data_IF_220664813828
#
_entry.id   IF_220664813828
#
_cell.length_a   1.000
_cell.length_b   1.000
_cell.length_c   1.000
_cell.angle_alpha   90.00
_cell.angle_beta   90.00
_cell.angle_gamma   90.00
#
_symmetry.space_group_name_H-M   'P 1'
#
loop_
_entity.id
_entity.type
_entity.pdbx_description
1 polymer ?
#
# COMPACT_ATOMS: atom_id res chain seq x y z
N UNK A 1 17.39 10.52 27.30
CA UNK A 1 17.93 10.34 25.93
C UNK A 1 16.59 10.44 24.68
N UNK A 2 16.42 11.37 23.97
CA UNK A 2 15.27 11.19 22.93
C UNK A 2 16.09 10.55 21.89
N UNK A 3 15.24 9.56 21.50
CA UNK A 3 15.73 8.93 20.29
C UNK A 3 15.82 9.66 18.64
N UNK A 4 16.55 9.81 18.07
CA UNK A 4 16.62 11.12 17.12
C UNK A 4 15.20 10.11 16.47
N UNK A 5 14.76 11.69 15.38
CA UNK A 5 13.40 11.64 14.13
C UNK A 5 14.02 10.75 13.42
N UNK A 6 15.31 9.80 13.08
CA UNK A 6 16.14 9.38 12.14
C UNK A 6 15.96 7.49 12.97
N UNK A 7 16.17 7.39 13.95
CA UNK A 7 15.81 6.09 14.70
C UNK A 7 14.20 5.65 15.07
N UNK A 8 13.60 6.85 14.78
CA UNK A 8 11.85 6.71 14.93
C UNK A 8 11.66 5.89 13.27
N UNK A 9 12.21 6.56 12.50
CA UNK A 9 12.01 6.40 10.94
C UNK A 9 12.25 4.63 10.76
N UNK A 10 13.46 3.97 11.26
CA UNK A 10 14.26 2.71 10.51
C UNK A 10 13.62 1.59 11.53
N UNK A 11 12.83 2.12 12.30
CA UNK A 11 12.12 1.05 13.17
C UNK A 11 10.66 1.48 12.79
N UNK A 12 10.48 2.07 12.08
CA UNK A 12 8.50 2.25 11.69
C UNK A 12 8.60 1.19 9.74
N UNK A 13 10.12 1.73 8.86
CA UNK A 13 10.32 1.16 8.18
C UNK A 13 10.46 -0.82 8.01
N UNK A 14 11.17 -1.39 9.04
CA UNK A 14 11.22 -2.24 9.69
C UNK A 14 9.89 -3.12 9.68
N UNK A 15 9.31 -2.61 10.76
CA UNK A 15 8.13 -2.92 11.41
C UNK A 15 6.72 -3.20 10.46
N UNK A 16 6.38 -2.01 9.60
CA UNK A 16 5.24 -2.33 8.32
C UNK A 16 6.07 -3.64 7.00
N UNK A 17 7.23 -4.25 6.90
CA UNK A 17 7.59 -4.78 6.11
C UNK A 17 7.39 -6.20 7.14
N UNK A 18 7.29 -6.03 8.13
CA UNK A 18 7.62 -7.84 9.04
C UNK A 18 5.69 -7.98 9.39
N UNK A 19 4.70 -6.74 9.21
CA UNK A 19 3.54 -6.93 9.46
C UNK A 19 2.89 -7.05 8.33
N UNK A 20 3.55 -6.67 7.20
CA UNK A 20 2.84 -7.17 5.74
C UNK A 20 3.34 -8.58 5.57
N UNK A 21 4.15 -9.27 5.70
CA UNK A 21 4.52 -10.63 5.84
C UNK A 21 3.37 -11.21 6.32
N UNK A 22 2.98 -11.40 7.41
CA UNK A 22 2.22 -12.20 8.52
C UNK A 22 1.04 -12.29 8.33
N UNK A 23 0.44 -10.85 7.43
CA UNK A 23 -1.21 -10.54 7.55
C UNK A 23 -1.48 -11.40 5.81
N UNK A 24 -0.50 -11.91 5.41
CA UNK A 24 -0.76 -12.34 3.75
C UNK A 24 -0.94 -14.13 4.20
N UNK A 25 -1.26 -14.98 4.98
CA UNK A 25 -1.74 -15.93 5.59
C UNK A 25 -2.96 -16.11 5.77
N UNK A 26 -3.84 -14.94 5.77
CA UNK A 26 -5.34 -15.00 6.54
C UNK A 26 -6.24 -15.04 5.15
N UNK A 27 -5.69 -15.24 3.88
CA UNK A 27 -6.66 -13.81 2.80
C UNK A 27 -7.20 -15.63 2.24
N UNK A 28 -7.43 -16.26 2.76
CA UNK A 28 -8.00 -17.93 2.29
C UNK A 28 -9.87 -18.04 2.41
N UNK A 29 -10.79 -16.58 2.28
CA UNK A 29 -12.26 -16.39 2.65
C UNK A 29 -12.77 -16.11 1.48
N UNK A 30 -12.54 -16.52 0.47
CA UNK A 30 -13.62 -16.57 -0.89
C UNK A 30 -14.04 -17.72 -0.79
N UNK A 31 -13.57 -18.77 -0.27
CA UNK A 31 -14.54 -20.06 -0.42
C UNK A 31 -15.80 -20.44 0.87
N UNK A 32 -15.86 -19.77 1.74
CA UNK A 32 -16.86 -20.50 3.02
C UNK A 32 -17.91 -19.94 2.32
N UNK A 33 -18.62 -20.67 1.22
CA UNK A 33 -20.09 -21.77 1.57
C UNK A 33 -21.07 -21.83 -0.11
N UNK A 34 -20.16 -23.07 -0.50
CA UNK A 34 -21.07 -23.93 -1.93
C UNK A 34 -20.46 -24.97 -2.59
N UNK A 35 -19.62 -25.85 -2.34
CA UNK A 35 -19.58 -27.04 -3.74
C UNK A 35 -18.35 -26.96 -3.82
N UNK A 36 -17.38 -27.64 -3.36
CA UNK A 36 -15.85 -27.89 -4.71
C UNK A 36 -15.97 -27.33 -6.14
N UNK A 37 -16.58 -26.17 -6.45
CA UNK A 37 -15.89 -26.22 -7.93
C UNK A 37 -15.18 -25.31 -7.72
N UNK A 38 -13.62 -25.48 -7.87
CA UNK A 38 -11.98 -25.39 -7.99
C UNK A 38 -12.66 -23.47 -8.99
N UNK A 39 -12.42 -22.65 -9.06
CA UNK A 39 -12.67 -21.47 -9.36
C UNK A 39 -11.77 -21.26 -9.17
N UNK A 40 -10.92 -21.01 -10.29
CA UNK A 40 -9.94 -20.45 -10.43
C UNK A 40 -9.41 -18.99 -10.26
N UNK A 41 -10.92 -18.08 -10.02
CA UNK A 41 -10.76 -16.95 -9.72
C UNK A 41 -10.40 -16.35 -8.00
N UNK A 42 -10.45 -17.05 -7.20
CA UNK A 42 -10.02 -16.52 -5.68
C UNK A 42 -8.15 -16.99 -5.63
N UNK A 43 -7.53 -17.23 -6.15
CA UNK A 43 -6.21 -18.25 -6.49
C UNK A 43 -5.80 -16.46 -7.62
N UNK A 44 -6.58 -15.94 -8.63
CA UNK A 44 -6.45 -14.83 -9.12
C UNK A 44 -6.39 -13.69 -8.50
N UNK A 45 -7.27 -13.20 -7.71
CA UNK A 45 -7.60 -11.83 -6.49
C UNK A 45 -6.63 -11.91 -5.91
N UNK A 46 -6.24 -13.00 -4.94
CA UNK A 46 -5.44 -13.20 -3.71
C UNK A 46 -3.77 -12.70 -4.54
N UNK A 47 -3.49 -13.24 -5.89
CA UNK A 47 -2.04 -13.14 -6.73
C UNK A 47 -2.34 -11.72 -7.08
N UNK A 48 -3.04 -11.36 -7.48
CA UNK A 48 -3.04 -9.69 -7.86
C UNK A 48 -3.23 -8.92 -6.56
N UNK A 49 -3.42 -9.11 -5.67
CA UNK A 49 -3.12 -8.50 -4.28
C UNK A 49 -1.76 -8.55 -3.78
N UNK A 50 -1.21 -9.41 -3.68
CA UNK A 50 0.11 -10.12 -3.30
C UNK A 50 1.36 -9.62 -4.51
N UNK A 51 0.99 -9.68 -5.37
CA UNK A 51 1.69 -8.86 -6.75
C UNK A 51 1.96 -7.60 -6.23
N UNK A 52 1.03 -6.65 -6.57
CA UNK A 52 0.26 -5.44 -6.18
C UNK A 52 1.00 -4.96 -5.44
N UNK A 53 0.62 -5.33 -3.94
CA UNK A 53 1.64 -4.86 -2.74
C UNK A 53 3.12 -4.90 -3.27
N UNK A 54 3.56 -6.39 -3.58
CA UNK A 54 4.74 -6.61 -3.98
C UNK A 54 5.69 -5.24 -4.38
N UNK A 55 5.31 -5.18 -5.91
CA UNK A 55 5.57 -4.11 -6.55
C UNK A 55 5.27 -2.97 -6.09
N UNK A 56 4.49 -2.74 -5.43
CA UNK A 56 4.50 -1.21 -4.83
C UNK A 56 5.34 -0.90 -3.65
N UNK A 57 5.66 -1.87 -3.01
CA UNK A 57 6.49 -1.71 -1.60
C UNK A 57 7.99 -1.54 -2.42
N UNK A 58 8.32 -2.99 -3.60
CA UNK A 58 9.75 -2.08 -4.48
C UNK A 58 9.98 -1.16 -4.86
N UNK A 59 9.02 -0.27 -5.29
CA UNK A 59 9.16 0.92 -5.29
C UNK A 59 9.22 1.94 -4.60
N UNK A 60 8.57 1.87 -3.62
CA UNK A 60 9.08 2.52 -2.16
C UNK A 60 10.19 2.01 -1.95
N UNK A 61 10.73 1.22 -1.53
CA UNK A 61 12.31 1.16 -1.22
C UNK A 61 13.01 1.65 -1.68
N UNK A 62 12.64 1.68 -3.35
CA UNK A 62 13.75 2.57 -4.26
C UNK A 62 14.00 3.98 -4.01
N UNK A 63 12.63 4.34 -3.47
CA UNK A 63 12.49 5.85 -3.17
C UNK A 63 13.24 5.95 -2.27
N UNK A 64 12.94 5.35 -1.13
CA UNK A 64 13.77 5.38 0.58
C UNK A 64 15.03 5.58 0.33
N UNK A 65 15.42 4.72 -0.72
CA UNK A 65 16.97 4.83 -1.19
C UNK A 65 17.58 5.80 -1.62
N UNK A 66 17.17 6.07 -2.66
CA UNK A 66 16.87 7.42 -3.35
C UNK A 66 17.12 9.38 -2.16
N UNK A 67 16.21 8.82 -1.35
CA UNK A 67 15.86 9.74 -0.42
C UNK A 67 17.15 9.84 0.53
N UNK A 68 17.92 8.87 1.19
CA UNK A 68 18.72 8.33 1.67
C UNK A 68 19.71 8.65 0.92
N UNK A 69 20.10 8.30 -0.02
CA UNK A 69 21.29 8.94 -0.72
C UNK A 69 21.45 10.58 -1.11
N UNK A 70 20.22 10.95 -1.38
CA UNK A 70 20.42 12.75 -1.55
C UNK A 70 20.86 13.35 -0.20
N UNK A 71 20.05 13.17 1.14
CA UNK A 71 20.43 13.56 1.94
C UNK A 71 21.80 13.61 2.22
N UNK A 72 22.54 12.65 2.06
CA UNK A 72 23.82 12.21 1.85
C UNK A 72 24.76 12.90 1.26
N UNK A 73 24.57 13.26 -0.12
CA UNK A 73 24.99 13.76 -1.24
C UNK A 73 26.02 14.89 -0.56
N UNK A 74 25.44 15.95 0.03
CA UNK A 74 26.08 16.89 1.02
C UNK A 74 27.26 16.69 1.84
N UNK A 75 27.43 15.33 2.15
CA UNK A 75 28.51 14.68 2.79
C UNK A 75 29.50 14.26 2.00
N UNK A 76 29.25 13.24 1.23
CA UNK A 76 30.39 11.99 0.13
C UNK A 76 30.11 12.27 -1.56
N UNK A 77 29.33 13.11 -1.60
CA UNK A 77 28.79 13.47 -3.25
C UNK A 77 28.32 12.45 -3.55
N UNK A 78 27.09 12.95 -4.47
CA UNK A 78 26.32 11.56 -5.39
C UNK A 78 26.12 12.17 -7.05
N UNK A 79 26.22 11.07 -7.60
CA UNK A 79 26.01 11.05 -8.74
C UNK A 79 24.47 10.77 -9.41
N UNK A 80 24.38 11.89 -10.25
CA UNK A 80 22.70 12.06 -10.81
C UNK A 80 22.53 10.65 -11.35
N UNK A 81 23.26 9.69 -11.67
CA UNK A 81 23.37 8.74 -12.41
C UNK A 81 22.98 7.71 -11.81
N UNK A 82 23.25 7.88 -10.39
CA UNK A 82 22.82 6.22 -9.53
C UNK A 82 20.96 7.20 -8.96
N UNK A 83 21.39 8.02 -8.47
CA UNK A 83 20.01 8.69 -8.37
C UNK A 83 19.10 8.57 -9.62
N UNK A 84 19.30 8.51 -10.69
CA UNK A 84 18.74 8.37 -11.71
C UNK A 84 18.09 6.79 -11.78
N UNK A 85 18.72 6.22 -11.98
CA UNK A 85 18.65 4.46 -11.52
C UNK A 85 17.68 3.97 -10.69
N UNK A 86 17.60 4.76 -9.38
CA UNK A 86 16.52 3.94 -8.67
C UNK A 86 15.30 4.70 -8.53
N UNK A 87 15.25 5.60 -9.16
CA UNK A 87 14.20 6.22 -9.37
C UNK A 87 13.62 5.52 -11.00
N UNK A 88 14.39 5.34 -12.02
CA UNK A 88 14.18 4.41 -12.76
C UNK A 88 13.38 3.01 -12.60
N UNK A 89 13.92 2.48 -11.49
CA UNK A 89 13.94 1.32 -10.85
C UNK A 89 12.35 1.70 -9.97
N UNK A 90 12.05 2.17 -9.37
CA UNK A 90 10.54 2.89 -8.62
C UNK A 90 10.09 3.17 -9.41
N UNK A 91 10.01 3.62 -10.67
CA UNK A 91 9.02 3.78 -11.46
C UNK A 91 8.40 2.77 -12.41
N UNK A 92 9.54 1.84 -12.08
CA UNK A 92 9.14 0.66 -13.33
C UNK A 92 8.20 -0.41 -12.61
N UNK A 93 8.34 -0.51 -11.23
CA UNK A 93 7.91 -1.54 -10.05
C UNK A 93 6.49 -0.41 -10.05
N UNK A 94 6.14 0.70 -9.81
CA UNK A 94 4.98 1.31 -9.86
C UNK A 94 3.99 1.11 -11.13
N UNK A 95 4.70 1.19 -12.32
CA UNK A 95 3.33 0.74 -13.37
C UNK A 95 3.47 -0.51 -12.96
N UNK A 96 4.36 -1.53 -12.66
CA UNK A 96 3.91 -3.05 -12.71
C UNK A 96 3.00 -3.19 -11.48
N UNK A 97 3.01 -2.27 -10.81
CA UNK A 97 1.48 -2.74 -9.11
C UNK A 97 0.34 -2.07 -10.21
N UNK A 98 0.48 -0.63 -11.04
CA UNK A 98 -0.50 -0.12 -11.70
C UNK A 98 -1.67 -1.27 -12.50
N UNK A 99 -0.29 -1.76 -12.86
CA UNK A 99 -1.45 -3.00 -14.18
C UNK A 99 -1.32 -3.85 -12.68
N UNK A 100 -1.05 -4.31 -12.16
CA UNK A 100 -1.60 -5.08 -11.02
C UNK A 100 -3.12 -5.04 -10.33
N UNK A 101 -3.02 -3.27 -10.46
CA UNK A 101 -4.16 -3.38 -9.77
C UNK A 101 -5.78 -2.82 -10.19
N UNK A 102 -5.16 -2.57 -11.69
CA UNK A 102 -6.11 -2.31 -12.53
C UNK A 102 -6.44 -3.56 -12.98
N UNK A 103 -5.76 -4.94 -13.19
CA UNK A 103 -6.42 -6.41 -13.42
C UNK A 103 -6.91 -6.89 -12.28
N UNK A 104 -6.59 -6.40 -10.48
CA UNK A 104 -7.28 -6.64 -10.08
C UNK A 104 -8.50 -6.27 -9.70
N UNK A 105 -8.86 -5.07 -10.19
CA UNK A 105 -9.98 -4.23 -10.51
C UNK A 105 -10.91 -4.76 -11.49
N UNK A 106 -10.35 -4.77 -12.57
CA UNK A 106 -11.19 -5.68 -13.44
C UNK A 106 -12.09 -6.91 -12.94
N UNK A 107 -10.90 -7.80 -12.37
CA UNK A 107 -11.38 -9.00 -11.94
C UNK A 107 -12.76 -8.97 -10.62
N UNK A 108 -12.09 -8.22 -9.70
CA UNK A 108 -13.20 -7.89 -8.46
C UNK A 108 -14.68 -7.28 -9.64
N UNK A 109 -14.85 -6.55 -10.41
CA UNK A 109 -16.15 -6.07 -10.81
C UNK A 109 -17.11 -7.39 -11.71
N UNK A 110 -15.99 -8.21 -12.11
CA UNK A 110 -16.65 -9.30 -12.32
C UNK A 110 -16.94 -10.83 -11.18
N UNK A 111 -16.21 -10.23 -10.25
CA UNK A 111 -16.44 -11.26 -9.37
C UNK A 111 -17.32 -10.95 -8.11
N UNK A 112 -18.39 -12.02 -7.59
CA UNK A 112 -19.50 -12.16 -6.94
C UNK A 112 -18.66 -11.97 -5.67
N UNK A 113 -19.23 -10.94 -4.49
CA UNK A 113 -18.55 -10.99 -3.15
C UNK A 113 -19.56 -11.68 -2.49
N UNK A 114 -19.09 -12.69 -1.30
CA UNK A 114 -19.92 -13.50 -0.60
C UNK A 114 -20.64 -12.08 0.80
N UNK A 115 -21.36 -12.47 0.54
CA UNK A 115 -22.58 -11.63 1.56
C UNK A 115 -22.52 -11.68 2.91
N UNK A 116 -22.29 -12.80 3.33
CA UNK A 116 -21.56 -13.10 4.78
C UNK A 116 -20.66 -12.47 5.15
N UNK A 117 -19.82 -12.18 4.47
CA UNK A 117 -18.16 -10.95 4.28
C UNK A 117 -18.69 -9.55 4.21
N UNK A 118 -19.69 -9.49 3.35
CA UNK A 118 -19.97 -7.91 3.40
C UNK A 118 -21.16 -7.42 4.63
N UNK A 119 -21.55 -8.59 5.28
CA UNK A 119 -22.76 -8.15 6.29
C UNK A 119 -21.94 -7.88 7.83
N UNK A 120 -20.82 -8.67 7.40
CA UNK A 120 -19.71 -8.75 8.75
C UNK A 120 -19.07 -7.21 8.44
N UNK A 121 -18.63 -6.63 7.72
CA UNK A 121 -17.82 -5.90 7.37
C UNK A 121 -18.99 -4.49 8.08
N UNK A 122 -20.36 -4.55 7.36
CA UNK A 122 -21.36 -3.55 7.29
C UNK A 122 -21.31 -3.58 9.28
N UNK A 123 -21.18 -4.78 9.99
CA UNK A 123 -21.57 -4.72 11.66
C UNK A 123 -20.33 -4.79 12.01
N UNK A 124 -19.19 -4.35 11.68
CA UNK A 124 -18.11 -4.34 12.24
C UNK A 124 -17.73 -3.00 13.17
N UNK A 125 -16.90 -3.08 14.22
CA UNK A 125 -16.77 -2.19 15.34
C UNK A 125 -15.85 -0.91 15.03
N UNK A 126 -15.85 -0.61 13.73
CA UNK A 126 -15.11 0.36 13.62
C UNK A 126 -14.23 1.49 14.63
N UNK A 127 -15.38 1.72 15.33
CA UNK A 127 -14.91 2.97 16.68
C UNK A 127 -13.50 2.21 17.54
N UNK A 128 -14.47 1.22 18.12
CA UNK A 128 -13.23 0.13 19.38
C UNK A 128 -12.18 -0.05 18.36
N UNK A 129 -11.96 -0.46 16.96
CA UNK A 129 -10.59 -0.63 16.18
C UNK A 129 -10.08 0.33 16.53
N UNK A 130 -10.12 1.68 15.80
CA UNK A 130 -9.74 2.69 15.73
C UNK A 130 -9.18 3.28 17.36
N UNK A 131 -9.33 3.21 18.36
CA UNK A 131 -9.31 3.84 19.70
C UNK A 131 -8.36 2.54 20.17
N UNK A 132 -8.54 1.34 19.82
CA UNK A 132 -7.89 0.59 20.76
C UNK A 132 -6.32 0.19 20.12
N UNK A 133 -6.56 0.38 18.49
CA UNK A 133 -5.25 -0.14 17.86
C UNK A 133 -4.22 1.73 17.45
N UNK A 134 -4.89 2.31 18.25
CA UNK A 134 -4.01 3.93 17.63
C UNK A 134 -3.71 4.80 16.53
N UNK A 135 -4.81 3.84 15.62
CA UNK A 135 -4.96 4.28 13.95
C UNK A 135 -5.14 5.90 13.81
N UNK A 136 -4.35 6.02 12.72
CA UNK A 136 -4.21 7.74 12.34
C UNK A 136 -5.86 8.05 11.78
N UNK A 137 -6.65 9.10 12.33
CA UNK A 137 -7.90 8.98 11.88
C UNK A 137 -8.16 9.65 10.62
N UNK A 138 -7.36 10.04 9.82
CA UNK A 138 -8.07 10.49 8.77
C UNK A 138 -7.54 9.08 7.81
N UNK A 139 -6.74 9.18 7.97
CA UNK A 139 -6.53 7.39 7.05
C UNK A 139 -7.30 6.48 7.31
N UNK A 140 -8.00 6.12 8.78
CA UNK A 140 -8.91 5.46 8.99
C UNK A 140 -9.80 5.34 8.77
N UNK A 141 -10.62 7.28 8.69
CA UNK A 141 -11.90 7.16 8.34
C UNK A 141 -12.08 7.10 6.74
N UNK A 142 -10.91 7.26 5.90
CA UNK A 142 -11.27 6.94 4.58
C UNK A 142 -11.17 5.07 4.33
N UNK A 143 -10.72 4.31 5.14
CA UNK A 143 -10.88 2.80 4.88
C UNK A 143 -12.55 2.60 5.52
N UNK A 144 -12.52 2.80 6.86
CA UNK A 144 -13.97 3.20 7.26
C UNK A 144 -15.40 3.43 5.86
N UNK A 145 -15.16 4.43 5.17
CA UNK A 145 -16.06 4.82 4.27
C UNK A 145 -16.02 4.00 3.52
N UNK A 146 -15.51 2.90 3.18
CA UNK A 146 -15.41 1.76 2.23
C UNK A 146 -16.24 0.64 2.60
N UNK A 147 -15.52 0.29 3.48
CA UNK A 147 -15.79 -0.77 4.30
C UNK A 147 -17.02 -1.18 5.37
N UNK A 148 -17.63 -0.01 5.75
CA UNK A 148 -18.78 0.08 6.35
C UNK A 148 -20.03 -0.30 5.19
N UNK A 149 -19.68 0.47 4.15
CA UNK A 149 -20.57 -0.70 3.03
C UNK A 149 -20.47 -1.26 2.20
N UNK A 150 -19.57 -2.43 2.80
CA UNK A 150 -19.02 -3.63 2.05
C UNK A 150 -17.99 -3.07 0.52
N UNK A 151 -17.87 -1.90 0.53
CA UNK A 151 -17.25 -1.72 -1.06
C UNK A 151 -16.24 -1.80 -1.04
N UNK A 152 -15.75 -3.32 -1.47
CA UNK A 152 -14.04 -3.80 -1.40
C UNK A 152 -14.00 -3.57 -2.66
N UNK A 153 -14.44 -3.17 -3.59
CA UNK A 153 -14.06 -2.78 -5.05
C UNK A 153 -13.52 -0.96 -4.82
N UNK A 154 -13.92 -0.32 -4.09
CA UNK A 154 -13.79 1.21 -3.80
C UNK A 154 -12.82 0.95 -3.06
N UNK A 155 -12.26 0.07 -2.58
CA UNK A 155 -10.71 0.05 -1.58
C UNK A 155 -9.84 -0.24 -2.79
N UNK A 156 -10.27 -1.22 -3.52
CA UNK A 156 -8.99 -1.61 -4.92
C UNK A 156 -9.02 -0.50 -6.03
N UNK A 157 -10.18 0.40 -6.36
CA UNK A 157 -10.15 1.19 -6.93
C UNK A 157 -9.31 2.75 -6.70
N UNK A 158 -9.59 3.08 -4.83
CA UNK A 158 -8.68 3.82 -4.10
C UNK A 158 -7.39 2.93 -4.25
N UNK A 159 -6.88 2.56 -4.10
CA UNK A 159 -5.22 1.80 -4.21
C UNK A 159 -4.87 2.30 -5.56
N UNK A 160 -5.21 2.02 -6.64
CA UNK A 160 -5.25 1.93 -8.02
C UNK A 160 -4.71 3.76 -8.25
N UNK A 161 -6.08 4.46 -7.58
CA UNK A 161 -6.33 5.44 -7.72
C UNK A 161 -4.46 6.43 -6.88
N UNK A 162 -4.60 6.32 -6.09
CA UNK A 162 -3.04 6.20 -5.11
C UNK A 162 -1.60 6.00 -5.80
N UNK A 163 -1.59 4.62 -6.76
CA UNK A 163 -0.53 4.38 -7.80
C UNK A 163 -0.31 5.21 -8.35
N UNK A 164 -1.56 5.38 -9.24
CA UNK A 164 -1.73 6.54 -10.48
C UNK A 164 -0.70 7.60 -9.44
N UNK A 165 -1.45 8.68 -8.65
CA UNK A 165 -0.63 9.59 -8.31
C UNK A 165 0.63 9.79 -7.69
N UNK A 166 1.24 8.59 -7.43
CA UNK A 166 2.28 8.33 -6.36
C UNK A 166 3.77 8.26 -8.01
N UNK A 167 2.87 7.42 -8.87
CA UNK A 167 3.92 7.37 -10.61
C UNK A 167 3.86 9.05 -10.90
N UNK A 168 2.89 9.72 -10.79
CA UNK A 168 2.85 11.35 -10.88
C UNK A 168 3.93 11.78 -10.52
N UNK A 169 3.78 11.96 -9.18
CA UNK A 169 4.91 12.14 -8.27
C UNK A 169 6.35 11.69 -8.23
N UNK A 170 6.57 10.67 -8.82
CA UNK A 170 7.63 9.83 -8.93
C UNK A 170 8.39 10.33 -10.45
N UNK A 171 8.14 10.70 -11.42
CA UNK A 171 7.77 11.29 -12.77
C UNK A 171 8.45 13.14 -12.58
N UNK A 172 7.72 13.81 -11.73
CA UNK A 172 7.95 15.25 -11.56
C UNK A 172 9.49 14.77 -10.46
N UNK A 173 9.65 14.01 -9.47
CA UNK A 173 10.80 14.13 -9.09
C UNK A 173 12.43 13.23 -10.06
N UNK A 174 12.00 12.44 -10.28
CA UNK A 174 12.87 11.89 -11.62
C UNK A 174 13.01 13.05 -13.11
N UNK A 175 12.25 14.02 -13.43
CA UNK A 175 12.74 14.85 -14.41
C UNK A 175 13.98 16.29 -13.77
N UNK A 176 13.21 16.33 -12.59
CA UNK A 176 14.52 17.11 -11.66
C UNK A 176 16.13 16.30 -11.97
N UNK A 177 16.02 14.69 -11.89
CA UNK A 177 17.33 14.79 -11.67
C UNK A 177 17.46 14.37 -13.09
N UNK A 178 16.83 13.83 -14.04
CA UNK A 178 17.55 14.12 -15.32
C UNK A 178 17.73 15.52 -16.15
N UNK A 179 17.56 16.42 -15.48
CA UNK A 179 18.03 17.82 -15.62
C UNK A 179 19.04 17.99 -15.01
N UNK A 180 19.86 17.35 -13.98
CA UNK A 180 20.94 17.35 -13.31
C UNK A 180 20.90 18.24 -12.26
N UNK A 181 19.77 18.08 -11.48
CA UNK A 181 19.42 19.12 -9.96
C UNK A 181 18.97 18.09 -8.95
N UNK A 182 18.89 18.69 -8.44
CA UNK A 182 17.89 18.09 -6.71
C UNK A 182 16.57 18.39 -7.13
N UNK A 183 15.05 17.52 -6.67
CA UNK A 183 14.20 17.90 -6.69
C UNK A 183 13.94 18.85 -5.45
N UNK A 184 12.94 19.73 -5.25
CA UNK A 184 12.58 20.84 -4.45
C UNK A 184 12.28 19.43 -3.63
N UNK A 185 12.80 19.83 -1.93
CA UNK A 185 12.55 19.36 -0.78
C UNK A 185 11.06 18.81 -0.86
N UNK A 186 10.13 20.15 -1.14
CA UNK A 186 8.75 19.51 -0.82
C UNK A 186 8.09 18.52 -1.78
N UNK A 187 8.48 18.23 -3.14
CA UNK A 187 8.22 17.14 -3.92
C UNK A 187 8.79 15.93 -3.57
N UNK A 188 9.79 16.03 -3.13
CA UNK A 188 10.09 14.28 -1.94
C UNK A 188 9.44 14.20 -1.00
N UNK A 189 9.14 15.31 -0.34
CA UNK A 189 8.14 14.96 1.16
C UNK A 189 6.84 14.78 0.73
N UNK A 190 6.10 15.46 -0.40
CA UNK A 190 5.00 14.90 -0.75
C UNK A 190 4.88 13.47 -1.30
N UNK A 191 5.86 13.14 -2.26
CA UNK A 191 6.14 11.78 -2.56
C UNK A 191 6.23 10.84 -1.75
N UNK A 192 7.03 10.87 -0.34
CA UNK A 192 7.28 10.07 0.81
C UNK A 192 5.63 10.17 1.89
N UNK A 193 4.66 11.16 1.56
CA UNK A 193 3.53 11.14 2.41
C UNK A 193 2.76 10.07 1.35
N UNK A 194 2.46 10.62 -0.12
CA UNK A 194 1.98 9.57 -0.84
C UNK A 194 1.80 7.87 -0.34
N UNK A 195 3.35 7.44 -0.66
CA UNK A 195 4.03 6.24 -0.35
C UNK A 195 3.08 6.02 1.12
N UNK A 196 3.60 7.06 2.17
CA UNK A 196 3.29 6.24 3.67
C UNK A 196 1.66 6.56 3.53
N UNK A 197 0.93 7.33 3.26
CA UNK A 197 -0.64 7.31 3.54
C UNK A 197 -1.80 6.42 2.65
N UNK A 198 -0.82 5.92 1.41
CA UNK A 198 -1.14 4.54 0.48
C UNK A 198 -1.13 3.44 1.91
N UNK A 199 0.28 2.93 2.19
CA UNK A 199 0.84 2.26 2.52
C UNK A 199 0.37 1.83 4.26
N UNK A 200 -0.39 3.20 4.98
CA UNK A 200 -1.36 2.57 6.29
C UNK A 200 -2.86 2.50 5.59
N UNK A 201 -2.98 2.70 4.67
CA UNK A 201 -4.57 2.62 3.77
C UNK A 201 -4.40 0.93 4.09
N UNK A 202 -3.69 0.38 3.02
CA UNK A 202 -3.70 -0.84 2.77
C UNK A 202 -3.50 -1.93 4.22
N UNK A 203 -2.92 -1.75 4.93
CA UNK A 203 -2.17 -1.93 6.47
C UNK A 203 -3.51 -1.86 7.06
N UNK A 204 -4.71 -1.00 7.58
CA UNK A 204 -6.12 -0.40 7.73
C UNK A 204 -6.98 -1.51 7.50
N UNK A 205 -6.65 -2.08 6.52
CA UNK A 205 -7.64 -2.73 5.38
C UNK A 205 -7.55 -3.59 5.66
N UNK A 206 -6.08 -4.11 5.64
CA UNK A 206 -5.52 -5.96 6.12
C UNK A 206 -5.87 -6.13 7.79
N UNK A 207 -5.75 -5.30 8.33
CA UNK A 207 -6.48 -5.17 10.15
C UNK A 207 -7.44 -5.50 9.87
N UNK A 208 -8.56 -5.38 9.45
CA UNK A 208 -10.27 -4.87 9.53
C UNK A 208 -10.44 -6.22 9.38
N UNK A 209 -9.79 -6.78 7.82
CA UNK A 209 -10.47 -8.00 7.98
C UNK A 209 -9.43 -9.65 8.90
N UNK A 210 -8.04 -9.06 9.10
CA UNK A 210 -7.60 -9.50 10.17
C UNK A 210 -8.61 -10.01 11.05
N UNK A 211 -8.94 -9.15 11.96
CA UNK A 211 -9.68 -8.93 13.10
C UNK A 211 -10.99 -9.67 12.74
N UNK A 212 -11.91 -9.47 11.52
CA UNK A 212 -12.68 -9.98 11.30
C UNK A 212 -13.28 -11.38 11.51
N UNK A 213 -11.74 -12.27 10.60
CA UNK A 213 -11.16 -13.28 10.77
C UNK A 213 -10.95 -14.22 12.54
N UNK A 214 -10.39 -13.60 13.58
CA UNK A 214 -10.36 -14.25 14.80
C UNK A 214 -11.30 -14.08 15.28
N UNK A 215 -12.68 -12.95 15.38
CA UNK A 215 -14.18 -12.38 15.73
C UNK A 215 -14.68 -13.28 15.07
N UNK A 216 -14.95 -14.52 14.29
CA UNK A 216 -15.41 -15.57 13.94
C UNK A 216 -16.61 -14.44 13.06
N UNK A 217 -16.39 -13.77 11.95
CA UNK A 217 -16.26 -14.42 10.50
C UNK A 217 -16.13 -15.80 10.38
#
# INVERSE_FOLDING_TARGET
MRPSKQQTMAKFTLGVLFFILLNFHSFSWWSVNGTDRGFDGENIIQNYIVHGAGYFLDSYANTLLFMKKTELSGCQGTSYEELGKLLDNALESMKMAIETYTNLKQAADHTPYNPIVIDALKSYNYTSLQETSGLDAAVFSVVKMYLVNGDIRGVYGKMLSDTNKILSLLTTVKASIDEGRFPELTDVWNLNQAFSRTLLFGQYVAQVFNDLLKNNL
#
